data_IF_144848870076
#
_entry.id   IF_144848870076
#
_cell.length_a   1.000
_cell.length_b   1.000
_cell.length_c   1.000
_cell.angle_alpha   90.00
_cell.angle_beta   90.00
_cell.angle_gamma   90.00
#
_symmetry.space_group_name_H-M   'P 1'
#
loop_
_entity.id
_entity.type
_entity.pdbx_description
1 polymer ?
#
# COMPACT_ATOMS: atom_id res chain seq x y z
N UNK A 1 21.04 -18.09 -8.73
CA UNK A 1 19.80 -18.11 -8.82
C UNK A 1 19.62 -16.48 -7.55
N UNK A 2 18.71 -16.06 -8.38
CA UNK A 2 18.36 -14.23 -7.76
C UNK A 2 17.45 -14.35 -6.65
N UNK A 3 17.65 -13.34 -5.49
CA UNK A 3 16.77 -13.51 -4.59
C UNK A 3 16.04 -12.26 -4.34
N UNK A 4 14.68 -12.23 -4.93
CA UNK A 4 13.57 -11.40 -4.46
C UNK A 4 13.18 -11.25 -3.04
N UNK A 5 12.88 -9.99 -2.83
CA UNK A 5 11.86 -9.65 -1.68
C UNK A 5 10.85 -8.66 -1.98
N UNK A 6 9.56 -9.02 -2.13
CA UNK A 6 8.81 -7.95 -2.02
C UNK A 6 8.11 -7.49 -0.96
N UNK A 7 8.43 -6.35 -0.24
CA UNK A 7 7.81 -5.76 1.37
C UNK A 7 7.28 -4.97 1.07
N UNK A 8 6.22 -4.94 1.57
CA UNK A 8 5.01 -3.87 2.56
C UNK A 8 6.40 -2.97 3.66
N UNK A 9 5.96 -1.80 3.98
CA UNK A 9 6.45 -0.88 4.48
C UNK A 9 5.57 -0.74 5.70
N UNK A 10 4.64 0.15 5.97
CA UNK A 10 4.08 0.13 6.73
C UNK A 10 3.64 -0.82 7.55
N UNK A 11 3.43 -0.44 8.92
CA UNK A 11 3.33 -1.79 9.78
C UNK A 11 3.81 -3.16 9.62
N UNK A 12 4.48 -2.86 8.79
CA UNK A 12 5.43 -4.34 8.16
C UNK A 12 6.97 -3.69 8.55
N UNK A 13 8.03 -2.96 8.39
CA UNK A 13 9.28 -2.67 8.45
C UNK A 13 9.49 -1.26 9.56
N UNK A 14 7.85 -0.45 9.65
CA UNK A 14 8.37 0.19 10.64
C UNK A 14 6.86 1.07 10.72
N UNK A 15 6.13 1.84 11.52
CA UNK A 15 5.02 2.27 11.91
C UNK A 15 4.79 3.51 12.68
N UNK A 16 4.02 4.30 12.65
CA UNK A 16 3.78 5.55 13.32
C UNK A 16 4.17 5.36 14.70
N UNK A 17 4.90 6.56 15.18
CA UNK A 17 4.96 6.95 16.85
C UNK A 17 4.27 5.87 17.62
N UNK A 18 3.00 6.00 17.75
CA UNK A 18 1.52 5.77 18.39
C UNK A 18 1.97 4.23 18.40
N UNK A 19 2.49 3.79 17.67
CA UNK A 19 2.25 2.04 17.45
C UNK A 19 3.47 1.53 18.03
N UNK A 20 4.24 2.30 17.98
CA UNK A 20 5.43 1.94 18.99
C UNK A 20 5.48 1.11 20.27
N UNK A 21 6.34 0.81 20.75
CA UNK A 21 6.43 0.19 22.16
C UNK A 21 6.98 0.97 23.01
N UNK A 22 6.08 1.46 24.33
CA UNK A 22 6.39 2.56 24.86
C UNK A 22 7.95 2.47 25.85
N UNK A 23 9.07 3.54 25.57
CA UNK A 23 10.40 3.57 26.53
C UNK A 23 11.34 2.68 25.35
N UNK A 24 10.83 2.26 24.14
CA UNK A 24 12.05 1.97 23.26
C UNK A 24 12.46 2.93 22.36
N UNK A 25 14.05 2.83 22.28
CA UNK A 25 15.05 3.87 21.55
C UNK A 25 14.83 3.33 19.92
N UNK A 26 13.56 3.82 18.95
CA UNK A 26 13.34 3.96 18.12
C UNK A 26 14.10 4.69 16.81
N UNK A 27 13.87 3.95 15.68
CA UNK A 27 14.84 5.16 14.67
C UNK A 27 13.86 5.72 13.96
N UNK A 28 14.05 6.95 13.11
CA UNK A 28 13.19 7.76 12.54
C UNK A 28 13.45 6.70 10.78
N UNK A 29 12.55 6.41 9.92
CA UNK A 29 12.69 5.81 8.48
C UNK A 29 11.99 6.54 7.75
N UNK A 30 10.52 7.52 7.82
CA UNK A 30 10.00 8.04 7.38
C UNK A 30 9.77 9.22 7.71
N UNK A 31 9.84 10.26 6.54
CA UNK A 31 9.68 11.95 7.66
C UNK A 31 8.08 12.41 6.48
N UNK A 32 7.49 13.62 7.13
CA UNK A 32 6.57 14.37 6.77
C UNK A 32 7.08 15.55 5.52
N UNK A 33 6.08 15.73 5.18
CA UNK A 33 6.39 17.17 4.21
C UNK A 33 7.06 17.94 4.74
N UNK A 34 7.33 18.63 6.08
CA UNK A 34 8.08 19.51 6.86
C UNK A 34 9.23 18.90 6.99
N UNK A 35 9.58 17.25 7.06
CA UNK A 35 10.82 17.02 7.23
C UNK A 35 10.96 16.62 8.74
N UNK A 36 9.72 16.79 9.54
CA UNK A 36 9.62 15.90 10.90
C UNK A 36 9.27 14.27 10.85
N UNK A 37 10.02 13.60 11.47
CA UNK A 37 9.53 11.41 11.16
C UNK A 37 8.17 11.71 12.00
N UNK A 38 7.93 10.85 10.86
CA UNK A 38 6.64 10.03 10.96
C UNK A 38 6.32 8.89 11.15
N UNK A 39 7.87 7.66 10.49
CA UNK A 39 7.93 6.74 11.13
C UNK A 39 8.69 6.22 11.53
N UNK A 40 8.62 5.20 12.47
CA UNK A 40 9.79 4.84 13.10
C UNK A 40 10.23 2.98 13.20
N UNK A 41 11.10 3.00 12.98
CA UNK A 41 11.93 1.16 13.32
C UNK A 41 11.99 1.12 14.90
N UNK A 42 11.78 -0.14 15.08
CA UNK A 42 12.25 -0.54 16.41
C UNK A 42 13.84 -0.80 16.34
N UNK A 43 14.93 -1.22 17.59
CA UNK A 43 15.51 -1.87 16.81
C UNK A 43 15.84 -3.17 16.29
N UNK A 44 14.52 -3.94 16.68
CA UNK A 44 14.35 -5.57 15.93
C UNK A 44 14.11 -5.26 14.50
N UNK A 45 13.14 -4.36 13.95
CA UNK A 45 13.11 -4.27 12.84
C UNK A 45 14.10 -3.29 11.85
N UNK A 46 14.88 -2.57 12.48
CA UNK A 46 16.02 -1.97 12.15
C UNK A 46 16.77 -3.37 12.00
N UNK A 47 17.26 -4.11 12.79
CA UNK A 47 18.56 -5.31 12.45
C UNK A 47 18.11 -6.28 11.81
N UNK A 48 16.41 -6.63 11.74
CA UNK A 48 16.17 -7.44 10.56
C UNK A 48 16.03 -6.70 9.56
N UNK A 49 15.97 -5.51 8.84
CA UNK A 49 16.17 -4.62 7.61
C UNK A 49 17.61 -4.88 7.50
N UNK A 50 18.72 -4.31 7.89
CA UNK A 50 20.17 -4.28 8.24
C UNK A 50 20.51 -6.01 7.60
N UNK A 51 20.31 -7.24 8.27
CA UNK A 51 20.22 -7.91 7.49
C UNK A 51 19.87 -8.28 6.21
N UNK A 52 18.58 -8.15 6.09
CA UNK A 52 17.86 -8.46 4.90
C UNK A 52 18.61 -7.70 3.74
N UNK A 53 18.95 -6.45 4.22
CA UNK A 53 19.46 -5.71 2.63
C UNK A 53 20.85 -6.08 2.90
N UNK A 54 21.46 -6.51 3.95
CA UNK A 54 22.99 -7.47 3.46
C UNK A 54 23.75 -8.32 2.82
N UNK A 55 21.77 -9.57 2.49
CA UNK A 55 21.23 -10.51 2.14
C UNK A 55 22.16 -11.18 1.08
N UNK A 56 22.20 -9.84 0.10
CA UNK A 56 22.26 -9.63 -1.96
C UNK A 56 20.76 -9.82 -2.12
N UNK A 57 19.72 -10.04 -1.59
CA UNK A 57 18.60 -10.25 -2.41
C UNK A 57 18.34 -8.59 -2.58
N UNK A 58 17.31 -8.81 -4.00
CA UNK A 58 16.65 -7.56 -4.37
C UNK A 58 15.48 -7.04 -3.55
N UNK A 59 15.63 -5.81 -2.55
CA UNK A 59 14.01 -5.77 -2.18
C UNK A 59 13.48 -4.41 -2.54
N UNK A 60 12.36 -5.26 -2.89
CA UNK A 60 11.43 -3.97 -3.67
C UNK A 60 10.02 -4.02 -3.01
N UNK A 61 10.34 -2.82 -2.78
CA UNK A 61 9.08 -2.19 -1.98
C UNK A 61 7.68 -1.99 -2.59
N UNK A 62 6.84 -2.49 -1.51
CA UNK A 62 5.37 -3.15 -2.37
C UNK A 62 4.59 -2.61 -1.52
N UNK A 63 4.29 -0.59 -1.64
CA UNK A 63 3.46 -0.09 -0.58
C UNK A 63 2.12 0.64 -1.31
N UNK A 64 0.97 0.79 -0.20
CA UNK A 64 0.35 2.04 -0.21
C UNK A 64 0.13 3.16 -0.61
N UNK A 65 1.82 3.51 -0.65
CA UNK A 65 2.11 5.10 -0.28
C UNK A 65 2.39 5.66 -2.12
N UNK A 66 2.20 6.84 -2.12
CA UNK A 66 2.39 7.43 -3.31
C UNK A 66 3.75 7.54 -3.45
N UNK A 67 3.88 8.30 -4.26
CA UNK A 67 5.85 8.26 -4.92
C UNK A 67 6.46 9.19 -4.28
N UNK A 68 5.14 10.39 -3.74
CA UNK A 68 6.68 11.28 -3.00
C UNK A 68 6.22 11.13 -1.15
N UNK A 69 5.43 9.99 -1.30
CA UNK A 69 5.58 9.59 0.23
C UNK A 69 5.95 8.26 0.20
N UNK A 70 6.96 7.68 -0.92
CA UNK A 70 7.89 6.69 -1.09
C UNK A 70 8.97 7.70 -0.99
N UNK A 71 9.34 8.27 -1.73
CA UNK A 71 10.50 8.54 -1.72
C UNK A 71 11.08 9.82 -0.26
N UNK A 72 10.02 9.98 0.90
CA UNK A 72 10.60 10.59 2.32
C UNK A 72 10.75 8.87 2.92
N UNK A 73 10.57 7.78 2.77
CA UNK A 73 11.23 6.75 3.23
C UNK A 73 12.66 6.66 3.23
N UNK A 74 13.33 7.41 4.48
CA UNK A 74 15.10 7.22 4.11
C UNK A 74 15.65 5.50 4.82
N UNK A 75 15.15 4.78 3.60
CA UNK A 75 15.84 3.39 4.08
C UNK A 75 16.93 3.49 2.27
N UNK A 76 18.03 3.02 2.24
CA UNK A 76 18.60 2.54 1.50
C UNK A 76 17.85 1.38 0.25
N UNK A 77 17.07 1.58 -0.19
CA UNK A 77 16.23 0.75 -1.75
C UNK A 77 17.38 1.49 -2.39
N UNK A 78 17.25 0.35 -3.32
CA UNK A 78 18.34 0.16 -4.74
C UNK A 78 17.92 -0.56 -5.86
N UNK A 79 16.51 -0.92 -5.67
CA UNK A 79 15.88 -1.51 -6.84
C UNK A 79 14.60 -0.21 -7.60
N UNK A 80 13.84 -1.29 -8.50
CA UNK A 80 12.52 -0.02 -8.09
C UNK A 80 11.71 -0.80 -7.26
N UNK A 81 10.47 -0.08 -7.16
CA UNK A 81 9.44 0.03 -6.22
C UNK A 81 7.76 -0.18 -7.01
N UNK A 82 7.28 -0.47 -5.41
CA UNK A 82 5.86 -0.94 -6.58
C UNK A 82 4.78 -0.06 -5.42
N UNK A 83 4.38 0.98 -6.06
CA UNK A 83 3.95 1.97 -5.04
C UNK A 83 2.12 2.17 -5.77
N UNK A 84 1.32 3.38 -5.13
CA UNK A 84 -0.05 3.46 -5.16
C UNK A 84 -1.15 2.11 -5.28
N UNK A 85 -0.98 0.95 -4.18
CA UNK A 85 -1.12 0.01 -3.94
C UNK A 85 -1.07 -0.85 -5.26
N UNK A 86 0.17 -0.78 -5.98
CA UNK A 86 0.37 -1.50 -7.64
C UNK A 86 -0.09 -0.90 -8.39
N UNK A 87 -0.77 0.80 -8.39
CA UNK A 87 -0.57 1.41 -9.96
C UNK A 87 0.20 1.72 -10.44
N UNK A 88 1.35 1.97 -9.82
CA UNK A 88 3.08 2.20 -10.39
C UNK A 88 4.30 1.37 -9.96
N UNK A 89 4.88 1.12 -11.29
CA UNK A 89 6.09 0.38 -10.92
C UNK A 89 6.94 1.22 -11.20
N UNK A 90 7.66 1.66 -9.97
CA UNK A 90 9.17 2.23 -10.53
C UNK A 90 10.26 1.63 -10.72
N UNK A 91 11.07 1.81 -11.74
CA UNK A 91 12.15 1.83 -12.28
C UNK A 91 13.53 2.11 -11.23
N UNK A 92 14.80 1.24 -10.66
CA UNK A 92 15.62 1.56 -9.71
C UNK A 92 16.03 3.31 -9.98
N UNK A 93 16.26 3.97 -10.96
CA UNK A 93 16.31 5.70 -11.46
C UNK A 93 14.73 5.79 -10.42
N UNK A 94 13.90 5.35 -10.33
CA UNK A 94 12.17 5.97 -9.55
C UNK A 94 12.12 6.78 -10.38
N UNK A 95 11.75 6.24 -11.81
CA UNK A 95 10.82 6.58 -12.81
C UNK A 95 9.96 5.81 -12.86
N UNK A 96 8.81 5.92 -13.35
CA UNK A 96 7.89 5.06 -13.80
C UNK A 96 8.02 4.48 -14.86
N UNK A 97 7.75 2.46 -14.90
CA UNK A 97 7.79 1.65 -16.07
C UNK A 97 6.64 1.93 -16.73
N UNK A 98 6.92 2.58 -18.18
CA UNK A 98 6.08 2.25 -19.26
C UNK A 98 5.34 1.64 -19.73
N UNK A 99 5.91 0.82 -19.27
CA UNK A 99 4.89 -0.39 -20.15
C UNK A 99 3.61 -0.87 -19.05
N UNK A 100 4.04 -0.72 -18.23
CA UNK A 100 3.03 -0.68 -16.63
C UNK A 100 2.44 0.16 -16.52
N UNK A 101 2.52 1.57 -16.81
CA UNK A 101 1.98 2.87 -17.15
C UNK A 101 0.60 2.57 -18.06
N UNK A 102 1.45 2.29 -19.43
CA UNK A 102 0.62 1.93 -20.38
C UNK A 102 -0.54 0.92 -20.25
N UNK A 103 -0.52 -0.32 -19.70
CA UNK A 103 -0.99 -1.10 -19.12
C UNK A 103 -2.26 -0.88 -17.98
N UNK A 104 -1.71 0.23 -17.10
CA UNK A 104 -3.18 0.18 -15.99
C UNK A 104 -3.76 1.84 -16.65
N UNK A 105 -3.08 2.77 -17.71
CA UNK A 105 -3.40 3.63 -18.53
C UNK A 105 -5.11 3.11 -19.00
N UNK A 106 -5.01 1.62 -19.74
CA UNK A 106 -6.06 0.90 -20.55
C UNK A 106 -6.67 0.13 -19.91
N UNK A 107 -6.40 -0.44 -18.52
CA UNK A 107 -7.08 -0.88 -17.27
C UNK A 107 -8.28 -0.12 -16.94
N UNK A 108 -7.67 1.50 -16.71
CA UNK A 108 -8.44 2.32 -15.92
C UNK A 108 -9.65 3.03 -16.56
N UNK A 109 -9.83 2.80 -18.04
CA UNK A 109 -10.21 3.32 -18.68
C UNK A 109 -12.08 3.60 -18.53
N UNK A 110 -12.40 1.76 -18.45
CA UNK A 110 -13.71 1.66 -18.47
C UNK A 110 -14.01 2.02 -16.88
N UNK A 111 -13.59 3.09 -15.58
CA UNK A 111 -13.78 3.33 -14.65
C UNK A 111 -14.04 4.41 -14.74
N UNK A 112 -13.02 5.19 -15.18
CA UNK A 112 -13.31 7.12 -14.85
C UNK A 112 -14.60 7.25 -14.61
N UNK A 113 -15.26 7.11 -15.85
CA UNK A 113 -16.54 7.88 -15.53
C UNK A 113 -17.19 7.58 -14.19
N UNK A 114 -17.38 6.29 -13.80
CA UNK A 114 -17.90 6.02 -12.66
C UNK A 114 -17.60 6.43 -11.16
N UNK A 115 -15.79 6.40 -11.58
CA UNK A 115 -15.18 7.40 -10.11
C UNK A 115 -15.45 8.39 -10.42
N UNK A 116 -15.82 9.35 -11.19
CA UNK A 116 -15.63 11.04 -11.65
C UNK A 116 -17.49 10.94 -11.14
N UNK A 117 -18.23 10.29 -11.02
CA UNK A 117 -19.52 10.26 -10.32
C UNK A 117 -19.77 10.36 -9.14
N UNK A 118 -18.88 9.17 -8.71
CA UNK A 118 -18.35 8.97 -7.07
C UNK A 118 -17.75 10.38 -6.70
N UNK A 119 -16.94 10.68 -6.89
CA UNK A 119 -16.52 11.69 -6.45
C UNK A 119 -17.45 13.03 -6.55
N UNK A 120 -17.71 13.56 -6.96
CA UNK A 120 -18.94 14.72 -7.25
C UNK A 120 -19.76 14.44 -6.64
N UNK A 121 -20.48 13.04 -6.21
CA UNK A 121 -21.83 12.53 -5.20
C UNK A 121 -21.32 13.03 -3.94
N UNK A 122 -20.06 12.09 -3.55
CA UNK A 122 -18.84 12.19 -2.30
C UNK A 122 -18.74 13.64 -1.92
N UNK A 123 -18.49 14.33 -2.68
CA UNK A 123 -17.88 15.84 -2.82
C UNK A 123 -19.45 16.86 -1.96
N UNK A 124 -20.36 16.24 -2.77
CA UNK A 124 -21.64 17.05 -2.73
C UNK A 124 -22.63 16.20 -1.38
N UNK A 125 -22.24 15.26 -0.84
CA UNK A 125 -22.57 14.76 0.07
C UNK A 125 -21.96 15.62 1.67
N UNK A 126 -20.37 15.67 1.48
CA UNK A 126 -20.00 16.19 2.55
C UNK A 126 -20.28 17.61 2.85
N UNK A 127 -20.66 18.17 1.26
CA UNK A 127 -21.09 19.38 1.31
C UNK A 127 -22.50 19.50 2.62
N UNK A 128 -23.48 18.89 1.38
CA UNK A 128 -25.00 19.05 2.28
C UNK A 128 -25.05 18.58 3.88
N UNK A 129 -23.61 17.81 4.21
CA UNK A 129 -24.15 17.28 5.71
C UNK A 129 -22.57 17.97 6.22
N UNK A 130 -22.01 19.03 6.19
CA UNK A 130 -21.23 19.87 6.65
C UNK A 130 -19.78 18.94 6.92
N UNK A 131 -19.83 17.91 6.53
CA UNK A 131 -18.32 16.95 6.97
C UNK A 131 -17.12 17.00 6.51
N UNK A 132 -17.03 18.59 6.09
CA UNK A 132 -15.34 19.37 5.87
C UNK A 132 -14.64 18.19 5.15
N UNK A 133 -14.79 17.05 4.85
CA UNK A 133 -13.63 16.26 4.20
C UNK A 133 -13.25 16.74 2.81
N UNK A 134 -12.51 15.99 2.45
CA UNK A 134 -11.35 16.62 1.57
C UNK A 134 -11.18 15.21 0.48
N UNK A 135 -11.97 15.50 -0.31
CA UNK A 135 -12.19 14.18 -1.25
C UNK A 135 -11.77 14.85 -2.76
N UNK A 136 -10.89 13.76 -2.85
CA UNK A 136 -9.96 14.33 -4.01
C UNK A 136 -9.35 13.28 -5.26
N UNK A 137 -9.22 13.05 -6.56
CA UNK A 137 -8.51 12.22 -7.16
C UNK A 137 -6.48 11.90 -6.84
N UNK A 138 -6.61 10.82 -6.36
CA UNK A 138 -5.08 10.47 -6.70
C UNK A 138 -4.45 10.55 -8.13
N UNK A 139 -3.58 11.26 -8.94
CA UNK A 139 -3.35 10.88 -10.33
C UNK A 139 -1.73 11.09 -9.68
N UNK A 140 -0.98 10.24 -11.24
CA UNK A 140 0.26 10.36 -11.26
C UNK A 140 0.80 10.34 -13.10
N UNK A 141 0.93 11.05 -13.29
CA UNK A 141 1.83 11.47 -14.65
C UNK A 141 0.96 11.81 -15.53
N UNK A 142 -0.33 12.45 -15.15
CA UNK A 142 -1.96 12.79 -15.98
C UNK A 142 -2.71 11.17 -15.85
N UNK A 143 -2.09 10.51 -15.27
CA UNK A 143 -3.50 9.08 -14.43
C UNK A 143 -4.04 9.08 -13.58
N UNK A 144 -5.53 9.63 -13.54
CA UNK A 144 -6.27 9.45 -12.20
C UNK A 144 -6.48 7.86 -12.24
N UNK A 145 -5.88 7.48 -10.71
CA UNK A 145 -5.84 6.59 -10.39
C UNK A 145 -7.30 6.21 -9.51
N UNK A 146 -7.44 6.78 -8.76
CA UNK A 146 -8.48 6.08 -7.11
C UNK A 146 -8.86 7.72 -6.35
N UNK A 147 -9.78 7.23 -5.78
CA UNK A 147 -10.26 8.53 -5.04
C UNK A 147 -10.47 8.18 -3.20
N UNK A 148 -9.50 9.37 -2.95
CA UNK A 148 -9.29 9.62 -1.44
C UNK A 148 -10.37 10.46 -0.89
N UNK A 149 -10.33 10.09 0.35
CA UNK A 149 -11.08 11.24 1.16
C UNK A 149 -10.45 11.44 2.74
N UNK A 150 -10.04 12.14 2.98
CA UNK A 150 -9.38 12.69 4.04
C UNK A 150 -10.14 14.18 5.06
N UNK A 151 -9.67 14.18 6.39
CA UNK A 151 -10.25 15.25 7.07
C UNK A 151 -9.25 15.93 7.71
N UNK A 152 -8.99 17.36 7.61
CA UNK A 152 -7.70 18.11 7.91
C UNK A 152 -8.14 18.34 9.81
N UNK A 153 -9.19 18.11 10.11
CA UNK A 153 -9.69 18.06 11.63
C UNK A 153 -9.47 16.88 12.45
N UNK A 154 -8.66 15.70 11.42
CA UNK A 154 -8.79 14.37 12.26
C UNK A 154 -10.56 13.69 12.92
N UNK A 155 -11.38 14.44 12.32
CA UNK A 155 -12.71 14.16 12.43
C UNK A 155 -13.21 12.61 11.73
N UNK A 156 -13.03 11.97 12.39
CA UNK A 156 -12.88 10.37 11.95
C UNK A 156 -14.70 9.60 11.68
N UNK A 157 -15.56 10.86 12.23
CA UNK A 157 -16.56 10.48 12.02
C UNK A 157 -17.41 10.56 10.96
N UNK A 158 -16.93 12.08 10.47
CA UNK A 158 -17.13 12.13 9.39
C UNK A 158 -16.54 11.67 8.24
N UNK A 159 -15.29 11.08 8.36
CA UNK A 159 -14.67 10.19 7.46
C UNK A 159 -15.65 9.00 7.20
N UNK A 160 -15.86 8.45 8.63
CA UNK A 160 -16.74 7.20 8.57
C UNK A 160 -17.90 7.22 7.77
N UNK A 161 -18.82 8.48 7.79
CA UNK A 161 -19.98 8.66 7.13
C UNK A 161 -19.94 9.01 5.71
N UNK A 162 -18.50 9.35 5.13
CA UNK A 162 -17.94 9.18 3.58
C UNK A 162 -17.61 7.73 3.30
N UNK A 163 -17.70 7.00 4.26
CA UNK A 163 -16.55 5.47 3.94
C UNK A 163 -18.26 5.01 3.64
N UNK A 164 -19.46 5.21 4.59
CA UNK A 164 -20.85 4.15 4.47
C UNK A 164 -21.50 4.91 3.24
N UNK A 165 -21.47 6.55 2.71
CA UNK A 165 -21.72 6.72 1.84
C UNK A 165 -21.44 6.16 0.00
N UNK A 166 -19.94 5.95 0.39
CA UNK A 166 -19.00 4.98 -0.48
C UNK A 166 -19.49 3.36 -0.93
N UNK A 167 -19.43 3.32 0.27
CA UNK A 167 -19.82 1.44 0.48
C UNK A 167 -20.88 1.14 -0.29
N UNK A 168 -22.14 2.05 0.33
CA UNK A 168 -23.44 1.99 -0.36
C UNK A 168 -23.78 2.83 -1.77
N UNK A 169 -22.71 3.36 -2.11
CA UNK A 169 -22.58 3.58 -3.72
C UNK A 169 -21.80 2.98 -4.82
N UNK A 170 -20.75 1.80 -4.59
CA UNK A 170 -20.05 0.78 -4.95
C UNK A 170 -20.34 -0.92 -4.65
N UNK A 171 -21.55 -0.49 -3.49
CA UNK A 171 -21.96 -2.05 -3.52
C UNK A 171 -22.35 -3.28 -4.84
N UNK A 172 -23.26 -2.54 -5.76
CA UNK A 172 -23.56 -3.38 -7.13
C UNK A 172 -21.98 -3.43 -7.97
N UNK A 173 -20.65 -2.59 -7.98
CA UNK A 173 -20.05 -2.24 -8.69
C UNK A 173 -18.52 -3.36 -8.38
N UNK A 174 -18.85 -4.49 -8.69
CA UNK A 174 -17.57 -5.33 -8.89
C UNK A 174 -15.67 -5.22 -8.93
N UNK A 175 -16.09 -4.28 -9.97
CA UNK A 175 -14.67 -3.95 -10.10
C UNK A 175 -14.45 -2.75 -9.37
N UNK A 176 -14.63 -2.26 -8.52
CA UNK A 176 -14.28 -1.36 -7.27
C UNK A 176 -13.98 -2.19 -5.87
N UNK A 177 -13.46 -1.22 -4.98
CA UNK A 177 -13.62 -2.01 -3.66
C UNK A 177 -13.02 -0.86 -2.92
N UNK A 178 -13.19 -0.60 -1.37
CA UNK A 178 -12.86 0.50 -0.83
C UNK A 178 -11.85 0.28 0.14
N UNK A 179 -11.02 1.22 0.22
CA UNK A 179 -9.89 0.65 1.40
C UNK A 179 -9.57 1.88 2.50
N UNK A 180 -9.64 1.40 3.77
CA UNK A 180 -9.53 2.50 4.86
C UNK A 180 -8.66 2.37 6.14
N UNK A 181 -7.53 3.31 6.06
CA UNK A 181 -6.60 3.19 7.61
C UNK A 181 -6.40 4.35 7.80
N UNK A 182 -6.56 4.59 9.05
CA UNK A 182 -6.84 6.27 9.73
C UNK A 182 -7.68 7.28 9.15
N UNK A 183 -7.24 8.33 8.72
CA UNK A 183 -7.58 9.41 8.30
C UNK A 183 -7.08 9.55 6.85
N UNK A 184 -7.34 8.39 6.16
CA UNK A 184 -7.53 7.96 5.01
C UNK A 184 -8.40 6.35 4.26
N UNK A 185 -9.63 7.02 3.66
CA UNK A 185 -10.44 6.24 2.86
C UNK A 185 -10.46 6.61 1.64
N UNK A 186 -10.47 4.98 0.86
CA UNK A 186 -9.97 5.28 -0.37
C UNK A 186 -10.80 4.37 -1.28
N UNK A 187 -11.34 4.58 -2.17
CA UNK A 187 -12.20 3.73 -3.24
C UNK A 187 -11.37 3.65 -4.50
N UNK A 188 -10.77 2.44 -4.72
CA UNK A 188 -9.87 1.84 -6.01
C UNK A 188 -10.38 1.06 -6.94
N UNK A 189 -10.67 1.28 -8.32
CA UNK A 189 -10.60 0.00 -9.11
C UNK A 189 -9.50 -1.30 -8.64
N UNK A 190 -10.40 -2.25 -8.86
CA UNK A 190 -9.58 -3.97 -8.81
C UNK A 190 -8.32 -4.28 -9.46
N UNK A 191 -8.08 -3.14 -10.49
CA UNK A 191 -6.49 -3.24 -11.62
C UNK A 191 -6.06 -2.62 -10.47
N UNK A 192 -5.79 -1.78 -9.57
CA UNK A 192 -5.40 -1.72 -8.78
C UNK A 192 -4.47 -2.05 -7.81
N UNK A 193 -4.14 -3.06 -7.94
CA UNK A 193 -3.58 -4.46 -7.11
C UNK A 193 -2.04 -4.53 -7.07
N UNK A 194 -1.60 -4.62 -5.38
CA UNK A 194 -0.37 -5.11 -5.01
C UNK A 194 -0.19 -6.33 -5.66
N UNK A 195 -1.12 -7.57 -5.81
CA UNK A 195 -0.59 -8.62 -6.27
C UNK A 195 -0.52 -8.66 -7.77
N UNK A 196 -1.17 -7.62 -8.94
CA UNK A 196 -0.22 -7.38 -10.09
C UNK A 196 0.53 -7.27 -10.71
N UNK A 197 0.57 -6.25 -9.74
CA UNK A 197 1.94 -5.38 -10.15
C UNK A 197 3.16 -6.51 -9.61
N UNK A 198 3.33 -6.93 -8.53
CA UNK A 198 4.25 -8.46 -8.09
C UNK A 198 4.16 -9.31 -9.19
N UNK A 199 2.73 -9.42 -9.57
CA UNK A 199 3.28 -11.10 -10.55
C UNK A 199 3.83 -10.47 -12.22
N UNK A 200 3.64 -9.17 -12.35
CA UNK A 200 4.42 -8.59 -13.47
C UNK A 200 6.03 -8.08 -13.26
N UNK A 201 6.12 -8.02 -12.14
CA UNK A 201 7.81 -7.95 -11.70
C UNK A 201 8.36 -9.26 -11.92
N UNK A 202 7.54 -10.40 -10.77
CA UNK A 202 7.99 -11.82 -11.27
C UNK A 202 8.11 -12.10 -12.60
N UNK A 203 7.09 -12.02 -13.57
CA UNK A 203 7.10 -12.84 -14.91
C UNK A 203 8.30 -11.73 -15.71
N UNK A 204 8.69 -10.79 -15.40
CA UNK A 204 9.47 -10.22 -15.86
C UNK A 204 10.93 -10.79 -15.48
N UNK A 205 11.06 -11.15 -14.59
CA UNK A 205 12.38 -11.19 -13.53
C UNK A 205 12.66 -12.91 -13.64
N UNK A 206 11.60 -13.63 -14.28
CA UNK A 206 11.36 -15.11 -14.42
C UNK A 206 12.03 -15.27 -15.43
N UNK A 207 11.74 -14.67 -16.63
CA UNK A 207 12.29 -14.79 -18.04
C UNK A 207 13.43 -14.46 -18.37
N UNK A 208 14.33 -13.48 -17.17
CA UNK A 208 15.59 -13.60 -17.23
C UNK A 208 16.44 -14.68 -16.31
N UNK A 209 15.53 -14.93 -15.30
CA UNK A 209 16.87 -16.62 -15.08
C UNK A 209 15.35 -17.03 -13.90
N UNK A 210 16.27 -18.00 -13.14
CA UNK A 210 16.00 -18.32 -11.86
C UNK A 210 15.64 -17.54 -11.03
N UNK A 211 14.26 -17.67 -10.40
CA UNK A 211 13.92 -16.12 -8.85
C UNK A 211 13.51 -17.54 -7.68
N UNK A 212 14.04 -17.48 -6.97
CA UNK A 212 13.61 -17.61 -5.14
C UNK A 212 13.10 -15.81 -4.89
N UNK A 213 11.89 -16.41 -4.23
CA UNK A 213 10.85 -14.97 -4.49
C UNK A 213 10.26 -15.25 -2.65
N UNK A 214 10.28 -13.94 -2.13
CA UNK A 214 9.77 -13.79 -0.84
C UNK A 214 9.15 -12.63 -0.48
N UNK A 215 7.46 -13.07 -0.15
CA UNK A 215 6.24 -11.91 0.32
C UNK A 215 6.31 -11.44 1.59
N UNK A 216 7.23 -10.29 2.18
CA UNK A 216 6.36 -9.54 3.01
C UNK A 216 5.58 -8.40 3.49
N UNK A 217 4.37 -8.71 4.31
CA UNK A 217 3.41 -8.17 4.46
C UNK A 217 2.66 -7.91 6.17
N UNK A 218 2.28 -7.10 6.61
CA UNK A 218 1.14 -7.18 8.06
C UNK A 218 -0.36 -6.85 7.70
N UNK A 219 -0.73 -7.12 6.25
CA UNK A 219 -1.93 -6.53 6.27
C UNK A 219 -2.51 -7.98 5.50
N UNK A 220 -4.03 -8.32 6.07
CA UNK A 220 -4.56 -9.59 5.35
C UNK A 220 -5.01 -9.32 3.89
N UNK A 221 -4.91 -8.07 3.21
CA UNK A 221 -4.68 -7.98 1.84
C UNK A 221 -3.29 -8.14 1.15
N UNK A 222 -2.20 -7.71 1.81
CA UNK A 222 -1.21 -8.18 1.23
C UNK A 222 -0.81 -9.55 1.20
N UNK A 223 -1.68 -10.83 1.41
CA UNK A 223 -1.68 -11.62 1.43
C UNK A 223 -2.06 -12.52 0.10
N UNK A 224 -2.59 -11.48 -1.04
CA UNK A 224 -2.50 -11.45 -1.97
C UNK A 224 -1.44 -11.45 -3.20
N UNK A 225 -0.40 -10.45 -2.31
CA UNK A 225 0.80 -10.53 -3.41
C UNK A 225 1.38 -11.80 -2.93
N UNK A 226 1.67 -11.67 -1.39
CA UNK A 226 2.89 -12.70 -0.40
C UNK A 226 2.38 -13.72 -1.21
N UNK A 227 1.08 -14.50 -2.14
CA UNK A 227 0.93 -15.86 -2.29
C UNK A 227 1.24 -16.08 -3.90
N UNK A 228 1.98 -15.31 -4.35
CA UNK A 228 2.58 -15.05 -5.91
C UNK A 228 3.96 -15.70 -5.58
N UNK A 229 4.31 -15.08 -4.09
CA UNK A 229 6.01 -16.04 -3.89
C UNK A 229 6.35 -17.20 -3.23
N UNK A 230 7.61 -17.56 -3.37
CA UNK A 230 7.53 -19.07 -3.22
C UNK A 230 7.77 -19.08 -1.21
N UNK A 231 8.17 -18.03 -0.67
CA UNK A 231 7.76 -17.82 0.64
C UNK A 231 7.34 -16.95 1.53
N UNK A 232 6.42 -16.72 2.33
CA UNK A 232 5.99 -15.31 2.94
C UNK A 232 6.49 -15.32 4.27
N UNK A 233 6.40 -14.31 4.97
CA UNK A 233 6.76 -13.97 5.94
C UNK A 233 5.82 -12.71 6.22
N UNK A 234 5.74 -12.54 7.65
CA UNK A 234 4.51 -11.97 8.27
C UNK A 234 4.89 -11.02 10.13
N UNK A 235 5.12 -9.93 10.47
CA UNK A 235 5.41 -9.54 11.39
C UNK A 235 4.41 -9.80 12.46
N UNK A 236 4.95 -10.30 13.90
CA UNK A 236 3.75 -11.12 15.17
C UNK A 236 2.64 -9.59 15.12
N UNK A 237 2.87 -8.65 14.89
CA UNK A 237 2.19 -7.71 15.68
C UNK A 237 1.51 -7.16 14.52
N UNK A 238 1.15 -8.16 13.36
CA UNK A 238 0.86 -7.53 12.03
C UNK A 238 -1.06 -8.07 11.62
N UNK A 239 -1.98 -7.28 11.11
CA UNK A 239 -3.42 -8.23 10.98
C UNK A 239 -3.17 -9.60 10.43
N UNK A 240 -2.56 -9.83 9.56
CA UNK A 240 -2.25 -11.41 9.08
C UNK A 240 -1.99 -12.67 10.17
N UNK A 241 -1.43 -12.16 11.40
CA UNK A 241 -1.11 -12.99 12.26
C UNK A 241 -1.87 -12.98 13.43
N UNK A 242 -2.63 -12.01 13.25
CA UNK A 242 -4.04 -11.93 13.63
C UNK A 242 -5.47 -13.45 13.51
N UNK A 243 -5.15 -13.91 12.08
CA UNK A 243 -6.14 -14.17 11.57
C UNK A 243 -5.36 -15.77 11.63
N UNK A 244 -4.31 -16.18 12.17
CA UNK A 244 -3.38 -17.78 12.37
C UNK A 244 -4.42 -18.53 13.52
N UNK A 245 -4.93 -19.58 13.69
CA UNK A 245 -5.82 -20.21 14.57
C UNK A 245 -4.30 -20.12 15.79
N UNK A 246 -4.70 -20.00 16.93
CA UNK A 246 -3.96 -19.94 17.88
C UNK A 246 -3.87 -21.21 19.21
N UNK A 247 -5.45 -21.85 18.59
CA UNK A 247 -4.96 -23.31 18.97
C UNK A 247 -5.30 -24.44 18.03
N UNK A 248 -4.31 -24.99 18.24
CA UNK A 248 -4.22 -26.50 17.33
C UNK A 248 -5.33 -27.58 17.44
N UNK A 249 -5.63 -27.86 18.75
CA UNK A 249 -6.86 -28.39 18.94
C UNK A 249 -7.35 -28.85 18.01
N UNK A 250 -8.10 -27.99 17.20
CA UNK A 250 -8.80 -27.58 16.31
C UNK A 250 -8.75 -28.54 15.23
N UNK A 251 -7.24 -28.73 15.09
CA UNK A 251 -6.66 -29.71 13.66
C UNK A 251 -6.42 -31.46 14.15
N UNK A 252 -7.24 -31.56 15.04
CA UNK A 252 -7.00 -33.24 15.73
C UNK A 252 -8.43 -33.53 15.51
#
# INVERSE_FOLDING_TARGET
MKTLVFLDLDDTLFQTARKCPPGEDVFATSFGKEGQPVSYMTPAQRHFFNWLSQSGATLIPTTGRSIDAYKRVHLPFSSGAIVHHGATVLKPDRTPDLLWHARMLHQLEDVQATLQGLLESAQEFSRIHNLDAEIYWIEEDGLPLYLVAKHRGLDMDALERVRQFWLAGIAALENLYLFANGNNVAVLPRCISKRAAVQYVLEREKAAGPVLSIGLGDSVSDLEFMSLCDFLMTPRAGQVFNTLPRDLTAFR
#
